data_IF_344619345731
#
_entry.id   IF_344619345731
#
_cell.length_a   1.000
_cell.length_b   1.000
_cell.length_c   1.000
_cell.angle_alpha   90.00
_cell.angle_beta   90.00
_cell.angle_gamma   90.00
#
_symmetry.space_group_name_H-M   'P 1'
#
loop_
_entity.id
_entity.type
_entity.pdbx_description
1 polymer ?
#
# COMPACT_ATOMS: atom_id res chain seq x y z
N UNK A 1 13.84 -24.54 -3.83
CA UNK A 1 14.17 -24.69 -4.66
C UNK A 1 13.71 -24.33 -6.19
N UNK A 2 13.90 -23.57 -6.52
CA UNK A 2 13.59 -23.07 -7.90
C UNK A 2 12.92 -23.88 -9.03
N UNK A 3 11.82 -23.47 -9.82
CA UNK A 3 11.42 -24.74 -10.70
C UNK A 3 12.39 -25.06 -11.77
N UNK A 4 12.74 -26.27 -12.07
CA UNK A 4 13.69 -26.72 -12.44
C UNK A 4 13.54 -26.72 -14.36
N UNK A 5 12.21 -26.20 -14.81
CA UNK A 5 12.21 -26.08 -15.99
C UNK A 5 12.69 -24.38 -16.36
N UNK A 6 13.39 -23.93 -15.20
CA UNK A 6 13.61 -22.27 -16.22
C UNK A 6 15.37 -22.45 -16.72
N UNK A 7 15.05 -22.09 -18.07
CA UNK A 7 16.14 -21.78 -18.91
C UNK A 7 17.35 -20.81 -18.83
N UNK A 8 16.57 -19.75 -18.05
CA UNK A 8 17.30 -19.03 -17.91
C UNK A 8 16.92 -17.52 -17.14
N UNK A 9 17.91 -16.59 -16.75
CA UNK A 9 17.19 -15.50 -16.09
C UNK A 9 18.48 -14.38 -16.08
N UNK A 10 17.72 -13.45 -15.68
CA UNK A 10 18.60 -11.88 -16.00
C UNK A 10 18.71 -11.31 -14.23
N UNK A 11 20.05 -11.06 -13.99
CA UNK A 11 20.02 -10.47 -12.64
C UNK A 11 20.14 -8.47 -13.23
N UNK A 12 19.40 -8.24 -12.49
CA UNK A 12 18.95 -6.58 -13.12
C UNK A 12 19.28 -5.68 -11.13
N UNK A 13 19.58 -4.91 -10.71
CA UNK A 13 19.86 -3.84 -9.64
C UNK A 13 18.40 -3.20 -9.45
N UNK A 14 18.37 -4.11 -7.86
CA UNK A 14 16.43 -4.10 -7.42
C UNK A 14 17.16 -3.77 -6.19
N UNK A 15 15.90 -3.42 -5.42
CA UNK A 15 15.66 -4.23 -4.09
C UNK A 15 14.00 -4.25 -3.05
N UNK A 16 14.02 -4.78 -1.91
CA UNK A 16 13.31 -4.37 -1.38
C UNK A 16 13.16 -3.58 -0.17
N UNK A 17 11.86 -3.30 0.44
CA UNK A 17 12.20 -1.91 1.71
C UNK A 17 10.33 -2.88 2.27
N UNK A 18 11.14 -3.04 3.62
CA UNK A 18 10.01 -2.89 4.85
C UNK A 18 9.34 -1.46 4.74
N UNK A 19 8.21 -1.12 4.21
CA UNK A 19 6.99 0.14 4.06
C UNK A 19 6.97 0.70 5.30
N UNK A 20 6.59 -0.12 6.40
CA UNK A 20 6.23 0.34 7.95
C UNK A 20 7.48 0.72 8.52
N UNK A 21 8.78 0.23 7.96
CA UNK A 21 10.42 1.05 8.84
C UNK A 21 10.58 1.95 8.28
N UNK A 22 9.96 1.56 6.63
CA UNK A 22 10.81 3.37 6.25
C UNK A 22 9.88 4.41 6.26
N UNK A 23 8.91 4.85 6.80
CA UNK A 23 7.87 5.36 7.24
C UNK A 23 7.74 5.76 8.61
N UNK A 24 7.72 4.80 9.49
CA UNK A 24 8.46 5.11 10.43
C UNK A 24 10.03 5.57 10.54
N UNK A 25 10.61 5.79 9.65
CA UNK A 25 12.02 6.66 9.73
C UNK A 25 11.68 7.90 9.37
N UNK A 26 10.92 8.06 7.99
CA UNK A 26 10.16 9.40 7.16
C UNK A 26 10.09 9.89 8.40
N UNK A 27 8.60 9.71 9.75
CA UNK A 27 8.40 10.11 10.21
C UNK A 27 8.96 10.48 11.54
N UNK A 28 9.94 10.14 11.76
CA UNK A 28 10.90 10.20 13.12
C UNK A 28 11.78 11.44 12.77
N UNK A 29 12.51 11.15 11.48
CA UNK A 29 13.18 12.38 10.88
C UNK A 29 12.63 14.14 10.66
N UNK A 30 11.68 13.82 10.22
CA UNK A 30 10.61 14.69 10.51
C UNK A 30 10.65 15.37 11.20
N UNK A 31 9.85 14.52 12.65
CA UNK A 31 9.68 15.10 14.09
C UNK A 31 11.06 15.79 14.91
N UNK A 32 12.49 15.31 14.65
CA UNK A 32 13.98 15.51 14.52
C UNK A 32 13.83 17.00 14.19
N UNK A 33 12.96 17.62 13.07
CA UNK A 33 13.38 18.89 12.30
C UNK A 33 11.73 19.43 12.59
N UNK A 34 10.79 19.11 13.56
CA UNK A 34 9.86 19.98 14.31
C UNK A 34 8.44 19.95 13.45
N UNK A 35 8.61 19.23 12.82
CA UNK A 35 7.53 18.50 12.17
C UNK A 35 6.39 17.83 13.50
N UNK A 36 5.10 18.63 13.19
CA UNK A 36 4.39 17.78 14.10
C UNK A 36 3.51 16.61 13.49
N UNK A 37 3.63 15.40 14.68
CA UNK A 37 2.85 14.04 13.68
C UNK A 37 1.70 13.74 14.58
N UNK A 38 0.31 13.38 13.98
CA UNK A 38 -0.60 13.34 14.54
C UNK A 38 -1.05 12.17 14.31
N UNK A 39 -1.17 11.59 14.89
CA UNK A 39 -1.87 9.93 14.53
C UNK A 39 -2.95 9.61 15.16
N UNK A 40 -4.11 8.71 14.86
CA UNK A 40 -5.17 8.49 14.97
C UNK A 40 -6.55 9.74 15.15
N UNK A 41 -5.81 11.02 13.68
CA UNK A 41 -6.58 11.67 13.71
C UNK A 41 -7.18 11.82 12.43
N UNK A 42 -8.38 11.36 12.29
CA UNK A 42 -9.21 11.84 10.87
C UNK A 42 -9.27 13.40 10.28
N UNK A 43 -8.95 13.73 9.11
CA UNK A 43 -9.91 14.91 8.66
C UNK A 43 -11.08 15.04 8.14
N UNK A 44 -12.02 15.72 9.10
CA UNK A 44 -13.22 15.65 8.82
C UNK A 44 -13.95 16.62 8.16
N UNK A 45 -13.05 17.82 7.99
CA UNK A 45 -13.70 19.41 7.19
C UNK A 45 -12.19 20.19 6.65
N UNK A 46 -12.49 20.60 5.76
CA UNK A 46 -11.48 21.63 5.10
C UNK A 46 -11.82 23.40 5.65
N UNK A 47 -11.11 23.97 6.43
CA UNK A 47 -11.51 25.13 7.00
C UNK A 47 -11.58 26.20 5.66
N UNK A 48 -11.91 26.81 5.38
CA UNK A 48 -12.10 27.56 4.34
C UNK A 48 -12.69 29.43 4.27
N UNK A 49 -11.48 30.11 3.99
CA UNK A 49 -11.73 31.32 4.05
C UNK A 49 -11.68 32.53 2.66
N UNK A 50 -12.06 32.62 2.55
CA UNK A 50 -12.56 33.63 0.93
C UNK A 50 -12.15 32.53 0.00
N UNK A 51 -12.75 31.42 0.11
CA UNK A 51 -12.41 30.32 -0.82
C UNK A 51 -11.57 29.68 -0.82
N UNK A 52 -10.58 30.00 -0.34
CA UNK A 52 -9.12 29.09 -0.02
C UNK A 52 -9.40 28.33 1.01
N UNK A 53 -8.89 27.34 1.32
CA UNK A 53 -8.30 26.40 2.35
C UNK A 53 -7.40 27.03 2.82
N UNK A 54 -7.31 27.24 4.25
CA UNK A 54 -6.87 27.88 5.59
C UNK A 54 -6.32 26.64 6.78
N UNK A 55 -6.71 25.67 6.75
CA UNK A 55 -6.62 25.01 7.95
C UNK A 55 -7.28 23.24 8.07
N UNK A 56 -7.83 22.66 8.52
CA UNK A 56 -8.10 21.61 8.64
C UNK A 56 -8.91 21.32 9.89
N UNK A 57 -9.99 20.40 10.24
CA UNK A 57 -10.43 20.09 11.52
C UNK A 57 -10.33 18.57 11.56
N UNK A 58 -10.04 18.59 12.57
CA UNK A 58 -10.30 16.51 12.69
C UNK A 58 -10.69 16.42 13.60
N UNK A 59 -10.84 15.05 13.49
CA UNK A 59 -11.71 14.17 14.97
C UNK A 59 -10.30 13.55 15.81
N UNK A 60 -9.68 13.31 16.92
CA UNK A 60 -8.71 12.86 17.35
C UNK A 60 -9.46 11.84 17.74
N UNK A 61 -9.20 10.38 17.22
CA UNK A 61 -9.78 9.07 17.70
C UNK A 61 -9.34 8.68 19.27
N UNK A 62 -8.51 9.22 19.89
CA UNK A 62 -7.88 9.15 21.18
C UNK A 62 -8.46 9.65 22.50
N UNK A 63 -8.71 11.13 22.12
CA UNK A 63 -9.52 11.96 23.31
C UNK A 63 -10.77 12.37 22.53
N UNK A 64 -11.51 11.33 21.71
CA UNK A 64 -13.01 11.66 21.14
C UNK A 64 -13.16 13.56 21.08
N UNK A 65 -12.21 14.12 20.83
CA UNK A 65 -12.40 15.42 20.59
C UNK A 65 -11.84 16.03 18.99
N UNK A 66 -12.79 17.14 18.18
CA UNK A 66 -12.40 17.61 17.33
C UNK A 66 -11.41 18.81 17.80
N UNK A 67 -10.56 19.01 16.95
CA UNK A 67 -9.55 19.75 16.91
C UNK A 67 -9.18 20.90 15.74
N UNK A 68 -8.59 21.99 15.40
CA UNK A 68 -7.80 22.52 14.78
C UNK A 68 -6.71 23.22 14.06
N UNK A 69 -5.84 22.79 13.11
CA UNK A 69 -5.29 22.97 12.23
C UNK A 69 -5.41 24.43 11.15
N UNK A 70 -4.48 25.35 11.66
CA UNK A 70 -4.39 26.44 10.41
C UNK A 70 -2.89 26.59 9.59
N UNK A 71 -3.08 26.26 8.60
CA UNK A 71 -1.65 26.73 7.73
C UNK A 71 -1.73 27.20 6.25
N UNK A 72 -0.89 28.06 6.06
CA UNK A 72 -0.83 28.64 4.07
C UNK A 72 -1.33 27.75 3.38
N UNK A 73 -0.88 26.39 3.40
CA UNK A 73 -0.59 25.47 2.07
C UNK A 73 -0.92 24.10 3.20
N UNK A 74 -1.96 23.39 2.66
CA UNK A 74 -2.34 22.21 2.45
C UNK A 74 -2.51 21.31 1.64
N UNK A 75 -1.32 20.39 2.19
CA UNK A 75 -1.39 19.02 0.91
C UNK A 75 -2.50 17.63 0.96
N UNK A 76 -2.98 17.38 -0.06
CA UNK A 76 -3.83 16.37 0.07
C UNK A 76 -2.64 15.07 -0.28
N UNK A 77 -2.10 14.40 0.73
CA UNK A 77 -1.41 12.94 0.36
C UNK A 77 -2.43 11.60 0.80
N UNK A 78 -3.61 12.04 1.04
CA UNK A 78 -4.52 10.67 1.49
C UNK A 78 -4.04 9.42 0.80
N UNK A 79 -3.62 9.16 -0.12
CA UNK A 79 -3.65 8.03 -0.77
C UNK A 79 -4.65 7.79 -1.82
N UNK A 80 -5.09 6.58 -1.91
CA UNK A 80 -6.80 6.30 -1.79
C UNK A 80 -7.77 6.95 -1.13
N UNK A 81 -7.71 7.71 -0.55
CA UNK A 81 -8.68 8.63 -0.02
C UNK A 81 -8.43 9.76 -0.52
N UNK A 82 -7.73 9.92 -1.36
CA UNK A 82 -7.49 11.48 -1.56
C UNK A 82 -8.55 12.35 -2.43
N UNK A 83 -9.64 11.28 -3.03
CA UNK A 83 -10.82 11.70 -3.95
C UNK A 83 -11.73 12.34 -2.69
N UNK A 84 -11.70 11.47 -1.69
CA UNK A 84 -12.50 12.18 -0.13
C UNK A 84 -12.44 13.78 0.08
N UNK A 85 -10.66 13.49 0.12
CA UNK A 85 -10.00 14.81 0.68
C UNK A 85 -10.63 16.11 -0.19
N UNK A 86 -9.88 15.70 -1.39
CA UNK A 86 -10.73 16.79 -2.37
C UNK A 86 -11.70 17.05 -2.87
N UNK A 87 -12.97 16.00 -2.28
CA UNK A 87 -14.51 16.45 -2.97
C UNK A 87 -14.80 17.61 -0.93
N UNK A 88 -14.11 17.46 -0.17
CA UNK A 88 -14.53 18.43 1.07
C UNK A 88 -13.93 19.44 0.74
N UNK A 89 -12.71 19.82 -0.55
CA UNK A 89 -12.36 21.05 -1.01
C UNK A 89 -13.38 21.64 -1.58
N UNK A 90 -14.50 20.92 -2.55
CA UNK A 90 -15.15 21.26 -3.40
C UNK A 90 -14.15 20.99 -4.59
N UNK A 91 -13.19 20.43 -4.66
CA UNK A 91 -12.50 19.92 -5.97
C UNK A 91 -12.63 18.43 -6.26
N UNK A 92 -13.02 18.40 -7.70
CA UNK A 92 -13.27 16.68 -8.04
C UNK A 92 -12.41 16.43 -8.86
N UNK A 93 -11.66 15.34 -8.27
CA UNK A 93 -10.85 14.42 -8.70
C UNK A 93 -11.55 12.70 -9.08
N UNK A 94 -11.11 11.95 -10.00
CA UNK A 94 -11.72 10.95 -10.24
C UNK A 94 -10.64 10.16 -10.27
N UNK A 95 -10.54 8.78 -9.12
CA UNK A 95 -9.56 8.15 -9.03
C UNK A 95 -10.21 6.34 -9.07
N UNK A 96 -9.32 5.07 -9.43
CA UNK A 96 -9.43 4.35 -10.38
C UNK A 96 -8.91 3.28 -9.34
N UNK A 97 -9.28 3.12 -7.75
CA UNK A 97 -8.89 2.27 -6.85
C UNK A 97 -8.86 0.86 -7.54
N UNK A 98 -7.48 0.25 -7.48
CA UNK A 98 -7.02 -1.50 -7.70
C UNK A 98 -7.14 -2.03 -6.47
N UNK A 99 -7.52 -3.15 -6.19
CA UNK A 99 -7.19 -3.88 -5.10
C UNK A 99 -5.91 -5.28 -5.42
N UNK A 100 -4.53 -5.13 -4.98
CA UNK A 100 -3.75 -6.02 -4.75
C UNK A 100 -3.80 -6.88 -3.65
N UNK A 101 -3.81 -8.31 -3.48
CA UNK A 101 -3.56 -9.22 -2.86
C UNK A 101 -2.69 -9.75 -2.77
N UNK A 102 -1.74 -10.00 -1.76
CA UNK A 102 -0.56 -10.86 -1.18
C UNK A 102 -0.70 -12.05 -0.73
N UNK A 103 -0.09 -12.95 -0.89
CA UNK A 103 0.26 -14.34 0.08
C UNK A 103 1.34 -14.08 0.74
N UNK A 104 1.22 -14.14 2.25
CA UNK A 104 2.66 -14.53 2.91
C UNK A 104 2.93 -15.91 3.55
N UNK A 105 3.88 -16.32 3.23
CA UNK A 105 4.24 -17.58 3.75
C UNK A 105 4.91 -17.48 5.06
N UNK A 106 4.74 -18.69 6.13
CA UNK A 106 5.43 -18.56 7.48
C UNK A 106 7.16 -19.10 7.24
N UNK A 107 7.62 -19.33 6.03
CA UNK A 107 9.08 -19.54 6.00
C UNK A 107 9.29 -19.26 4.43
N UNK A 108 10.89 -18.84 4.55
CA UNK A 108 11.39 -18.12 3.57
C UNK A 108 12.50 -19.34 3.03
N UNK A 109 11.41 -19.21 1.28
CA UNK A 109 11.82 -19.86 0.04
C UNK A 109 13.22 -19.59 -0.86
N UNK A 110 13.01 -18.75 -0.68
CA UNK A 110 14.06 -17.58 -1.33
C UNK A 110 14.79 -16.55 -0.59
N UNK A 111 16.59 -16.09 -1.23
CA UNK A 111 17.28 -15.32 -0.81
C UNK A 111 16.75 -13.68 -1.31
N UNK A 112 16.85 -13.97 -2.98
CA UNK A 112 16.58 -12.94 -4.01
C UNK A 112 15.53 -12.58 -4.69
N UNK A 113 14.63 -10.83 -4.73
CA UNK A 113 13.78 -11.03 -5.39
C UNK A 113 13.59 -11.91 -6.26
N UNK A 114 12.68 -12.89 -7.13
CA UNK A 114 12.25 -13.14 -8.25
C UNK A 114 10.90 -12.78 -8.83
N UNK A 115 11.46 -12.16 -10.48
CA UNK A 115 10.16 -11.81 -11.00
C UNK A 115 10.25 -12.81 -11.98
N UNK A 116 8.89 -13.19 -12.59
CA UNK A 116 8.87 -13.99 -13.67
C UNK A 116 9.10 -13.06 -15.39
N UNK A 117 10.06 -13.38 -15.79
CA UNK A 117 10.16 -12.66 -17.63
C UNK A 117 9.50 -12.80 -18.37
N UNK A 118 8.14 -12.27 -17.83
CA UNK A 118 7.02 -12.37 -19.31
C UNK A 118 6.35 -10.64 -19.07
N UNK A 119 4.98 -10.61 -20.03
CA UNK A 119 4.34 -9.65 -19.67
C UNK A 119 3.50 -9.49 -18.51
N UNK A 120 3.54 -8.52 -17.86
CA UNK A 120 3.26 -8.29 -16.85
C UNK A 120 2.02 -9.18 -16.22
N UNK A 121 1.95 -10.12 -15.24
CA UNK A 121 0.96 -10.77 -15.26
C UNK A 121 0.27 -10.49 -13.74
N UNK A 122 -0.83 -11.22 -12.70
CA UNK A 122 -0.79 -11.75 -11.16
C UNK A 122 0.14 -12.55 -11.28
N UNK A 123 0.80 -12.43 -9.71
CA UNK A 123 1.65 -13.36 -8.74
C UNK A 123 2.71 -13.49 -9.80
N UNK A 124 3.78 -12.69 -10.36
CA UNK A 124 4.93 -12.37 -11.00
C UNK A 124 6.27 -11.90 -9.74
N UNK A 125 6.09 -11.74 -8.76
CA UNK A 125 6.66 -11.46 -8.09
C UNK A 125 7.14 -12.54 -6.08
N UNK A 126 8.11 -12.79 -6.36
CA UNK A 126 8.15 -13.52 -4.92
C UNK A 126 9.09 -12.80 -4.79
N UNK A 127 8.98 -12.56 -3.35
CA UNK A 127 9.65 -11.57 -2.16
C UNK A 127 10.02 -12.00 -1.42
N UNK A 128 11.32 -12.25 -0.35
CA UNK A 128 12.03 -12.72 0.38
C UNK A 128 11.90 -11.57 1.72
N UNK A 129 11.25 -12.14 2.64
CA UNK A 129 11.21 -11.34 3.69
C UNK A 129 12.64 -12.09 4.72
N UNK A 130 12.67 -11.65 6.27
CA UNK A 130 13.58 -11.83 7.28
C UNK A 130 13.43 -13.66 7.16
N UNK A 131 12.52 -14.21 7.85
CA UNK A 131 11.85 -15.25 7.98
C UNK A 131 10.54 -15.97 7.25
N UNK A 132 9.99 -15.11 5.91
CA UNK A 132 8.76 -15.36 5.52
C UNK A 132 9.22 -15.20 4.47
N UNK A 133 8.04 -15.02 3.17
CA UNK A 133 8.50 -15.10 1.95
C UNK A 133 6.61 -14.17 1.14
N UNK A 134 6.90 -13.32 0.44
CA UNK A 134 5.75 -13.00 -0.23
C UNK A 134 5.37 -12.98 -1.59
N UNK A 135 4.40 -13.97 -2.04
CA UNK A 135 4.12 -14.03 -3.59
C UNK A 135 2.82 -12.65 -4.05
N UNK A 136 2.75 -12.30 -4.62
CA UNK A 136 1.77 -11.49 -5.56
C UNK A 136 2.27 -10.82 -6.52
N UNK A 137 1.58 -10.14 -6.91
CA UNK A 137 -0.06 -9.56 -6.35
C UNK A 137 -0.84 -9.44 -7.35
N UNK A 138 -2.41 -9.93 -6.85
CA UNK A 138 -3.19 -9.80 -7.93
C UNK A 138 -3.34 -8.29 -8.36
N UNK A 139 -4.23 -8.23 -9.58
CA UNK A 139 -4.85 -6.66 -10.00
C UNK A 139 -6.22 -7.06 -10.05
N UNK A 140 -7.36 -6.78 -9.10
CA UNK A 140 -8.55 -6.28 -9.83
C UNK A 140 -8.93 -5.13 -9.54
N UNK A 141 -9.85 -4.30 -9.87
CA UNK A 141 -10.45 -3.01 -10.05
C UNK A 141 -11.61 -3.31 -8.61
N UNK A 142 -11.78 -1.94 -7.99
CA UNK A 142 -12.58 -1.93 -6.87
C UNK A 142 -13.07 -0.77 -6.63
N UNK A 143 -14.67 -0.65 -6.76
CA UNK A 143 -15.53 0.71 -6.99
C UNK A 143 -15.40 1.43 -5.65
N UNK A 144 -15.20 2.91 -5.75
CA UNK A 144 -14.71 4.16 -5.18
C UNK A 144 -15.28 3.40 -3.77
N UNK A 145 -16.92 3.31 -3.60
CA UNK A 145 -17.40 3.12 -2.19
C UNK A 145 -16.94 1.76 -1.58
N UNK A 146 -16.09 0.92 -1.72
CA UNK A 146 -15.73 -0.25 -1.16
C UNK A 146 -14.32 -0.10 -0.61
N UNK A 147 -13.63 0.93 -0.97
CA UNK A 147 -12.19 1.15 -0.56
C UNK A 147 -12.07 0.76 1.10
N UNK A 148 -12.80 0.63 1.80
CA UNK A 148 -12.92 0.28 3.24
C UNK A 148 -13.23 -0.73 3.97
N UNK A 149 -13.96 -2.21 2.55
CA UNK A 149 -14.18 -3.14 3.06
C UNK A 149 -13.44 -4.16 2.04
N UNK A 150 -11.86 -3.98 2.07
CA UNK A 150 -11.24 -5.02 0.56
C UNK A 150 -11.44 -6.20 2.08
N UNK A 151 -11.46 -7.06 1.01
CA UNK A 151 -11.50 -8.29 1.36
C UNK A 151 -10.75 -9.25 0.28
N UNK A 152 -9.50 -10.45 0.94
CA UNK A 152 -8.60 -11.34 0.03
C UNK A 152 -10.27 -12.42 -0.13
N UNK A 153 -10.38 -12.75 -1.98
CA UNK A 153 -11.13 -13.98 -2.10
C UNK A 153 -10.37 -14.97 -2.02
N UNK A 154 -11.17 -16.14 -2.44
CA UNK A 154 -10.29 -17.60 -2.41
C UNK A 154 -9.32 -17.52 -3.65
N UNK A 155 -10.73 -17.30 -4.87
CA UNK A 155 -9.88 -17.15 -6.17
C UNK A 155 -8.40 -16.73 -5.94
N UNK A 156 -8.87 -15.21 -5.22
CA UNK A 156 -6.93 -15.00 -5.56
C UNK A 156 -6.68 -15.45 -4.63
N UNK A 157 -7.01 -16.26 -3.56
CA UNK A 157 -5.57 -17.28 -3.38
C UNK A 157 -5.19 -18.29 -3.47
N UNK A 158 -6.30 -18.68 -4.44
CA UNK A 158 -5.84 -20.14 -5.48
C UNK A 158 -5.06 -19.71 -6.87
N UNK A 159 -5.68 -18.80 -7.22
CA UNK A 159 -4.86 -17.84 -8.75
C UNK A 159 -3.03 -17.66 -8.00
N UNK A 160 -2.91 -16.91 -6.95
CA UNK A 160 -1.63 -16.65 -6.10
C UNK A 160 -0.84 -18.01 -6.00
N UNK A 161 -1.55 -19.10 -5.09
CA UNK A 161 -0.93 -20.43 -4.81
C UNK A 161 -0.43 -20.90 -6.50
N UNK A 162 -1.39 -20.77 -7.29
CA UNK A 162 -1.01 -21.74 -8.81
C UNK A 162 -0.24 -21.12 -9.33
N UNK A 163 -0.15 -19.75 -9.31
CA UNK A 163 0.76 -19.00 -10.08
C UNK A 163 2.61 -19.57 -9.36
N UNK A 164 2.40 -18.96 -8.23
CA UNK A 164 3.81 -18.80 -7.31
C UNK A 164 4.45 -20.47 -7.32
N UNK A 165 4.04 -21.06 -7.59
CA UNK A 165 4.19 -22.65 -7.51
C UNK A 165 5.18 -23.11 -8.84
N UNK A 166 4.70 -22.28 -10.04
CA UNK A 166 5.55 -21.59 -10.87
C UNK A 166 6.99 -21.13 -10.80
N UNK A 167 7.11 -20.24 -9.58
CA UNK A 167 8.40 -19.81 -9.30
C UNK A 167 8.97 -20.77 -8.53
N UNK A 168 8.02 -21.06 -7.37
CA UNK A 168 8.89 -22.04 -6.67
C UNK A 168 7.72 -23.28 -6.00
N UNK A 169 8.21 -24.46 -6.55
CA UNK A 169 7.31 -25.49 -6.64
C UNK A 169 6.85 -25.99 -4.46
N UNK A 170 8.05 -25.48 -4.57
CA UNK A 170 8.10 -25.69 -2.59
C UNK A 170 6.82 -24.50 -2.18
N UNK A 171 6.23 -24.11 -2.80
CA UNK A 171 4.96 -23.22 -2.23
C UNK A 171 3.71 -24.22 -2.57
N UNK A 172 3.80 -25.45 -2.93
CA UNK A 172 2.74 -26.40 -3.49
C UNK A 172 2.47 -27.15 -1.89
N UNK A 173 0.77 -26.91 -1.83
CA UNK A 173 0.34 -27.29 -0.24
C UNK A 173 -0.60 -28.96 -0.77
#
# INVERSE_FOLDING_TARGET
SCNPDIIGAVKVPDGSVDPFRLTAANVLDAKLHGAKVLVYCEVTELIKEAGAVVGVKLYNNVSKQYEEYYAPITLNAAGIWGQHIANLAGAKINMFPAKGSLLVFGHRVNNIVLNRCRKPADADILVPGDTICLIGTTSSRLPYDQIDDMKVTADEVDLLLREGEKLAPELAY
#
